data_IF_634464115431
#
_entry.id   IF_634464115431
#
_cell.length_a   1.000
_cell.length_b   1.000
_cell.length_c   1.000
_cell.angle_alpha   90.00
_cell.angle_beta   90.00
_cell.angle_gamma   90.00
#
_symmetry.space_group_name_H-M   'P 1'
#
loop_
_entity.id
_entity.type
_entity.pdbx_description
1 polymer ?
#
# COMPACT_ATOMS: atom_id res chain seq x y z
N UNK A 1 -0.76 -5.62 -12.78
CA UNK A 1 -0.32 -4.04 -12.54
C UNK A 1 1.43 -3.94 -12.65
N UNK A 2 1.48 -3.00 -13.44
CA UNK A 2 3.21 -3.28 -13.89
C UNK A 2 3.90 -2.62 -12.37
N UNK A 3 3.55 -1.50 -11.25
CA UNK A 3 3.94 -1.43 -10.21
C UNK A 3 4.20 -2.31 -9.20
N UNK A 4 2.96 -3.23 -9.38
CA UNK A 4 2.93 -4.85 -8.47
C UNK A 4 3.58 -5.56 -8.68
N UNK A 5 3.85 -5.51 -9.83
CA UNK A 5 5.13 -6.79 -10.22
C UNK A 5 6.57 -6.38 -9.93
N UNK A 6 6.55 -5.06 -10.16
CA UNK A 6 7.85 -4.22 -9.24
C UNK A 6 8.42 -4.32 -7.96
N UNK A 7 7.02 -4.11 -7.15
CA UNK A 7 7.62 -4.50 -5.86
C UNK A 7 7.59 -6.10 -5.50
N UNK A 8 6.77 -6.60 -6.15
CA UNK A 8 7.13 -8.04 -6.14
C UNK A 8 8.77 -8.48 -6.49
N UNK A 9 9.17 -7.84 -7.59
CA UNK A 9 10.37 -8.69 -7.54
C UNK A 9 11.44 -7.87 -6.63
N UNK A 10 11.41 -6.81 -6.22
CA UNK A 10 11.97 -6.10 -5.23
C UNK A 10 11.76 -7.52 -3.87
N UNK A 11 10.67 -7.81 -3.74
CA UNK A 11 10.84 -8.76 -2.28
C UNK A 11 11.56 -10.30 -2.95
N UNK A 12 11.35 -10.34 -3.80
CA UNK A 12 12.05 -11.71 -4.89
C UNK A 12 13.55 -11.49 -4.96
N UNK A 13 14.12 -10.30 -5.06
CA UNK A 13 15.43 -10.25 -4.75
C UNK A 13 16.13 -10.24 -3.78
N UNK A 14 15.28 -10.74 -2.57
CA UNK A 14 15.99 -11.36 -0.95
C UNK A 14 15.12 -12.39 -0.42
N UNK A 15 14.20 -13.27 -1.52
CA UNK A 15 14.06 -14.66 -1.53
C UNK A 15 14.60 -15.28 -0.58
N UNK A 16 15.65 -16.05 -1.23
CA UNK A 16 16.54 -17.30 -0.52
C UNK A 16 17.09 -16.77 0.71
N UNK A 17 17.30 -15.11 1.18
CA UNK A 17 17.56 -14.82 2.26
C UNK A 17 16.43 -15.10 3.49
N UNK A 18 15.42 -14.65 3.07
CA UNK A 18 14.20 -14.51 3.87
C UNK A 18 13.85 -16.35 4.31
N UNK A 19 14.00 -17.04 3.41
CA UNK A 19 13.79 -18.51 3.50
C UNK A 19 14.73 -19.26 4.39
N UNK A 20 16.21 -18.75 4.38
CA UNK A 20 16.92 -19.20 5.52
C UNK A 20 16.97 -18.44 6.72
N UNK A 21 16.37 -17.24 6.66
CA UNK A 21 16.64 -16.98 8.22
C UNK A 21 15.40 -17.13 8.98
N UNK A 22 14.07 -16.80 8.04
CA UNK A 22 12.50 -17.02 8.83
C UNK A 22 11.68 -18.11 7.55
N UNK A 23 12.38 -19.48 7.67
CA UNK A 23 11.96 -20.57 7.43
C UNK A 23 10.31 -20.99 7.88
N UNK A 24 9.57 -20.32 8.66
CA UNK A 24 8.16 -20.64 9.16
C UNK A 24 7.64 -19.18 8.32
N UNK A 25 7.77 -18.32 7.09
CA UNK A 25 7.22 -17.59 6.23
C UNK A 25 7.18 -18.42 5.23
N UNK A 26 7.78 -19.37 4.79
CA UNK A 26 7.69 -20.53 3.81
C UNK A 26 6.52 -19.73 2.67
N UNK A 27 5.03 -20.50 3.30
CA UNK A 27 3.75 -20.46 2.84
C UNK A 27 3.13 -19.03 2.35
N UNK A 28 4.14 -18.14 3.58
CA UNK A 28 3.30 -16.76 3.05
C UNK A 28 4.20 -15.99 1.97
N UNK A 29 5.34 -16.40 1.92
CA UNK A 29 6.56 -16.13 0.92
C UNK A 29 5.92 -16.58 -0.42
N UNK A 30 5.90 -17.56 -0.77
CA UNK A 30 5.05 -18.66 -1.94
C UNK A 30 3.70 -17.49 -1.97
N UNK A 31 2.68 -17.56 -1.45
CA UNK A 31 1.59 -16.62 -1.25
C UNK A 31 1.96 -14.98 -1.69
N UNK A 32 2.76 -14.71 -1.06
CA UNK A 32 3.06 -12.90 -2.01
C UNK A 32 4.12 -13.14 -3.16
N UNK A 33 4.07 -14.18 -3.72
CA UNK A 33 5.30 -14.62 -5.06
C UNK A 33 4.17 -14.64 -6.16
N UNK A 34 3.42 -15.55 -5.62
CA UNK A 34 1.92 -16.22 -6.80
C UNK A 34 1.41 -15.36 -7.69
N UNK A 35 0.81 -13.91 -7.45
CA UNK A 35 0.99 -13.11 -8.74
C UNK A 35 2.45 -12.22 -9.51
N UNK A 36 3.32 -12.93 -9.34
CA UNK A 36 4.36 -12.71 -10.44
C UNK A 36 4.68 -13.61 -10.95
N UNK A 37 4.83 -13.30 -12.77
CA UNK A 37 4.98 -14.03 -13.68
C UNK A 37 6.00 -15.15 -13.49
N UNK A 38 6.20 -16.45 -13.32
CA UNK A 38 7.28 -17.50 -12.96
C UNK A 38 8.73 -16.96 -14.34
N UNK A 39 8.48 -16.41 -15.40
CA UNK A 39 9.37 -16.04 -16.13
C UNK A 39 10.20 -14.55 -15.43
N UNK A 40 9.61 -13.77 -14.60
CA UNK A 40 9.58 -12.60 -14.07
C UNK A 40 10.92 -13.05 -13.00
N UNK A 41 10.41 -14.20 -12.13
CA UNK A 41 10.97 -14.41 -11.04
C UNK A 41 12.68 -15.19 -11.16
N UNK A 42 13.39 -13.90 -10.18
CA UNK A 42 14.88 -14.69 -10.22
C UNK A 42 14.90 -14.29 -8.46
N UNK A 43 15.15 -15.87 -7.79
CA UNK A 43 15.01 -15.47 -6.39
C UNK A 43 16.58 -15.50 -5.71
N UNK A 44 16.72 -13.98 -5.22
CA UNK A 44 17.75 -13.50 -5.19
C UNK A 44 18.38 -13.83 -3.51
N UNK A 45 19.39 -13.08 -3.02
CA UNK A 45 19.98 -13.39 -2.15
C UNK A 45 20.83 -12.05 -1.37
N UNK A 46 19.61 -11.05 -1.41
CA UNK A 46 19.69 -9.47 -0.79
C UNK A 46 19.54 -9.57 0.91
N UNK A 47 20.35 -9.11 1.36
CA UNK A 47 20.47 -8.81 2.94
C UNK A 47 19.49 -7.66 3.21
N UNK A 48 18.39 -8.45 4.24
CA UNK A 48 17.11 -7.61 4.92
C UNK A 48 17.81 -5.76 5.18
N UNK A 49 18.97 -6.39 5.49
CA UNK A 49 19.66 -4.61 5.74
C UNK A 49 19.81 -3.96 4.30
N UNK A 50 19.85 -4.07 3.36
CA UNK A 50 20.05 -3.73 2.10
C UNK A 50 18.86 -3.49 1.05
N UNK A 51 17.78 -4.06 1.49
CA UNK A 51 16.32 -4.01 0.95
C UNK A 51 15.07 -3.95 2.01
N UNK A 52 15.08 -2.84 1.90
CA UNK A 52 13.80 -2.33 2.61
C UNK A 52 12.13 -2.70 2.79
N UNK A 53 11.97 -3.20 1.49
CA UNK A 53 11.00 -4.08 1.05
C UNK A 53 10.62 -5.45 1.41
N UNK A 54 11.73 -5.98 1.02
CA UNK A 54 11.64 -7.24 1.89
C UNK A 54 12.02 -7.55 3.73
N UNK A 55 12.86 -6.18 4.03
CA UNK A 55 13.03 -6.26 5.67
C UNK A 55 11.23 -6.12 6.08
N UNK A 56 10.30 -4.91 5.32
CA UNK A 56 8.74 -4.74 6.01
C UNK A 56 7.74 -5.76 5.54
N UNK A 57 8.34 -6.23 4.79
CA UNK A 57 7.26 -7.27 4.21
C UNK A 57 7.34 -8.44 5.05
N UNK A 58 8.96 -8.95 5.88
CA UNK A 58 9.03 -10.00 6.76
C UNK A 58 8.12 -9.65 8.21
N UNK A 59 8.08 -7.81 8.33
CA UNK A 59 7.93 -8.10 9.81
C UNK A 59 6.58 -7.22 9.91
N UNK A 60 6.07 -6.80 8.82
CA UNK A 60 4.39 -7.18 8.54
C UNK A 60 4.02 -8.38 8.71
N UNK A 61 4.46 -9.30 7.99
CA UNK A 61 4.02 -10.91 7.73
C UNK A 61 4.06 -11.01 9.23
N UNK A 62 4.55 -11.12 9.98
CA UNK A 62 5.29 -11.86 11.10
C UNK A 62 4.23 -10.95 12.11
N UNK A 63 3.43 -9.81 12.01
CA UNK A 63 2.78 -9.01 12.78
C UNK A 63 0.81 -9.64 12.68
N UNK A 64 0.98 -9.62 11.41
CA UNK A 64 0.16 -10.21 10.99
C UNK A 64 -0.59 -11.33 11.90
N UNK A 65 0.60 -12.25 11.76
CA UNK A 65 0.33 -13.75 11.69
C UNK A 65 0.52 -14.11 13.04
N UNK A 66 1.12 -13.19 14.16
CA UNK A 66 0.87 -12.93 15.62
C UNK A 66 -0.45 -12.75 16.49
N UNK A 67 -0.99 -11.90 15.56
CA UNK A 67 -2.28 -11.00 15.31
C UNK A 67 -3.57 -12.30 14.56
N UNK A 68 -2.87 -13.72 14.61
CA UNK A 68 -3.83 -14.86 13.89
C UNK A 68 -3.97 -14.92 12.42
N UNK A 69 -3.65 -14.30 11.96
CA UNK A 69 -3.76 -14.14 10.29
C UNK A 69 -2.92 -15.84 10.16
N UNK A 70 -3.69 -16.35 9.15
CA UNK A 70 -3.37 -17.32 8.15
C UNK A 70 -2.12 -16.79 7.76
N UNK A 71 -0.68 -17.65 7.62
CA UNK A 71 0.33 -16.92 7.06
C UNK A 71 0.04 -16.66 5.39
N UNK A 72 -0.72 -17.40 4.23
CA UNK A 72 -0.92 -16.91 3.15
C UNK A 72 -1.35 -15.86 3.27
N UNK A 73 -2.67 -15.80 4.04
CA UNK A 73 -3.25 -14.41 4.00
C UNK A 73 -1.96 -12.67 4.17
N UNK A 74 -1.57 -13.61 5.47
CA UNK A 74 -0.65 -12.25 6.04
C UNK A 74 0.35 -11.61 5.02
N UNK A 75 0.96 -13.17 4.02
CA UNK A 75 1.95 -12.95 3.39
C UNK A 75 1.48 -12.25 2.07
N UNK A 76 0.38 -12.16 1.56
CA UNK A 76 0.07 -11.37 0.02
C UNK A 76 -0.76 -10.25 0.68
N UNK A 77 -1.17 -9.96 1.97
CA UNK A 77 -1.87 -8.89 2.13
C UNK A 77 -0.70 -7.78 2.72
N UNK A 78 0.87 -8.29 3.36
CA UNK A 78 1.87 -7.54 3.27
C UNK A 78 2.24 -7.21 2.14
N UNK A 79 2.33 -7.84 1.18
CA UNK A 79 2.97 -7.41 0.00
C UNK A 79 2.27 -6.45 -1.16
N UNK A 80 1.14 -5.86 -0.59
CA UNK A 80 0.41 -5.05 -1.30
C UNK A 80 0.94 -3.74 -1.28
N UNK A 81 1.24 -3.13 -1.69
CA UNK A 81 1.96 -1.29 -2.45
C UNK A 81 0.94 -0.54 -3.53
N UNK A 82 -0.01 -1.70 -4.40
CA UNK A 82 -1.41 -0.11 -5.30
C UNK A 82 -2.42 -0.08 -4.53
N UNK A 83 -2.73 1.11 -4.69
CA UNK A 83 -4.04 1.51 -3.91
C UNK A 83 -4.67 2.32 -4.35
N UNK A 84 -5.71 2.43 -4.53
CA UNK A 84 -7.09 3.10 -5.26
C UNK A 84 -8.50 3.15 -4.64
N UNK A 85 -8.99 3.76 -5.44
CA UNK A 85 -10.61 3.90 -5.06
C UNK A 85 -10.80 2.61 -5.67
N UNK A 86 -12.18 2.09 -5.21
CA UNK A 86 -13.23 1.34 -5.73
C UNK A 86 -13.04 1.03 -7.09
N UNK A 87 -13.36 -0.27 -8.18
CA UNK A 87 -13.26 -0.03 -9.50
C UNK A 87 -14.57 0.63 -9.48
N UNK A 88 -14.66 1.25 -10.87
CA UNK A 88 -15.92 2.53 -11.48
C UNK A 88 -16.13 3.65 -10.36
N UNK A 89 -14.95 3.46 -9.30
CA UNK A 89 -15.27 4.87 -8.62
C UNK A 89 -14.32 6.01 -9.23
N UNK A 90 -14.03 7.38 -8.85
CA UNK A 90 -13.35 8.18 -9.22
C UNK A 90 -12.75 8.84 -7.76
N UNK A 91 -11.90 9.55 -7.63
CA UNK A 91 -11.47 10.67 -6.91
C UNK A 91 -11.45 10.30 -5.42
N UNK A 92 -10.92 10.90 -4.09
CA UNK A 92 -10.10 10.50 -3.56
C UNK A 92 -11.49 11.00 -2.55
N UNK A 93 -12.48 11.81 -2.49
CA UNK A 93 -13.87 12.48 -2.00
C UNK A 93 -13.03 13.51 -0.42
N UNK A 94 -11.72 14.07 -0.41
CA UNK A 94 -11.66 14.44 0.43
C UNK A 94 -11.98 16.42 -0.49
N UNK A 95 -11.89 16.34 -1.27
CA UNK A 95 -12.69 17.73 -2.28
C UNK A 95 -14.18 17.94 -2.10
N UNK A 96 -14.90 16.90 -1.71
CA UNK A 96 -16.07 16.88 -1.54
C UNK A 96 -16.29 17.37 0.24
N UNK A 97 -15.50 16.99 0.80
CA UNK A 97 -15.35 17.80 2.05
C UNK A 97 -14.95 18.57 2.73
N UNK A 98 -14.04 19.07 1.74
CA UNK A 98 -13.62 20.98 2.08
C UNK A 98 -14.75 21.58 1.47
N UNK A 99 -15.25 21.46 0.24
CA UNK A 99 -16.56 21.99 -0.20
C UNK A 99 -17.40 22.09 1.09
N UNK A 100 -17.68 21.00 1.65
CA UNK A 100 -18.80 20.90 2.58
C UNK A 100 -18.20 21.48 4.20
N UNK A 101 -17.44 22.32 3.84
CA UNK A 101 -16.19 22.20 5.49
C UNK A 101 -17.14 22.60 6.84
N UNK A 102 -18.69 22.81 6.82
CA UNK A 102 -19.59 22.56 7.77
C UNK A 102 -19.86 21.65 8.37
N UNK A 103 -19.55 20.30 7.19
CA UNK A 103 -19.95 18.96 7.62
C UNK A 103 -19.06 17.99 8.63
N UNK A 104 -17.93 19.12 8.95
CA UNK A 104 -17.05 18.14 9.77
C UNK A 104 -16.20 18.87 10.30
N UNK A 105 -15.70 18.20 11.82
CA UNK A 105 -14.90 19.50 12.78
C UNK A 105 -14.18 18.54 13.15
N UNK A 106 -13.69 17.43 12.67
CA UNK A 106 -12.40 16.87 13.29
C UNK A 106 -11.56 16.23 11.79
N UNK A 107 -10.08 16.66 11.61
CA UNK A 107 -9.76 16.28 10.56
C UNK A 107 -9.27 14.66 10.43
N UNK A 108 -9.57 13.95 11.56
CA UNK A 108 -9.52 12.24 11.98
C UNK A 108 -11.04 12.34 10.54
N UNK A 109 -11.91 12.80 10.86
CA UNK A 109 -13.38 12.33 9.53
C UNK A 109 -12.46 12.23 8.29
N UNK A 110 -12.01 13.58 7.76
CA UNK A 110 -11.33 13.39 6.30
C UNK A 110 -10.26 12.38 6.32
N UNK A 111 -9.39 12.10 7.16
CA UNK A 111 -8.52 10.75 7.28
C UNK A 111 -9.31 9.08 6.96
N UNK A 112 -10.59 9.20 7.82
CA UNK A 112 -10.91 7.85 7.75
C UNK A 112 -11.73 8.11 6.39
N UNK A 113 -12.41 9.20 5.49
CA UNK A 113 -12.93 9.04 4.45
C UNK A 113 -11.82 8.99 3.26
N UNK A 114 -10.90 9.44 3.69
CA UNK A 114 -9.83 9.02 2.46
C UNK A 114 -9.69 7.74 2.42
N UNK A 115 -9.00 7.25 3.60
CA UNK A 115 -8.33 5.37 3.93
C UNK A 115 -10.05 4.06 3.13
N UNK A 116 -10.90 4.92 3.78
CA UNK A 116 -12.25 4.00 3.50
C UNK A 116 -12.21 3.96 1.74
N UNK A 117 -12.13 5.52 1.49
CA UNK A 117 -12.02 5.42 -0.25
C UNK A 117 -11.01 4.62 -1.25
N UNK A 118 -9.74 5.27 -0.52
CA UNK A 118 -8.41 4.19 -1.60
C UNK A 118 -8.29 3.00 -0.67
N UNK A 119 -8.40 2.61 0.12
CA UNK A 119 -8.37 1.47 0.59
C UNK A 119 -8.56 -0.20 -0.36
N UNK A 120 -8.85 0.30 -1.71
CA UNK A 120 -8.85 -0.88 -2.93
C UNK A 120 -7.57 -1.59 -2.98
N UNK A 121 -6.91 -2.43 -3.11
CA UNK A 121 -5.84 -3.03 -3.75
C UNK A 121 -5.48 -3.65 -4.92
N UNK A 122 -4.78 -2.88 -5.82
CA UNK A 122 -4.39 -3.73 -6.76
C UNK A 122 -3.13 -4.23 -7.68
N UNK A 123 -3.43 -4.81 -8.26
CA UNK A 123 -2.40 -5.91 -8.43
C UNK A 123 -2.51 -7.22 -8.03
N UNK A 124 -1.93 -8.37 -8.17
CA UNK A 124 -2.10 -9.58 -7.84
C UNK A 124 -3.48 -10.36 -7.60
N UNK A 125 -4.08 -9.85 -7.50
CA UNK A 125 -5.63 -10.28 -8.74
C UNK A 125 -6.06 -10.54 -10.52
N UNK A 126 -6.94 -11.17 -10.57
CA UNK A 126 -7.69 -10.54 -11.55
C UNK A 126 -8.89 -9.88 -11.77
N UNK A 127 -9.01 -9.59 -10.97
CA UNK A 127 -10.69 -8.99 -10.50
C UNK A 127 -10.60 -7.15 -10.59
N UNK A 128 -9.42 -7.00 -10.52
CA UNK A 128 -9.28 -5.25 -11.07
C UNK A 128 -9.48 -4.65 -9.66
N UNK A 129 -8.85 -4.66 -8.42
CA UNK A 129 -9.02 -4.27 -7.26
C UNK A 129 -10.35 -4.85 -6.35
N UNK A 130 -9.62 -4.67 -4.86
CA UNK A 130 -10.43 -5.81 -4.19
C UNK A 130 -10.42 -4.65 -2.96
N UNK A 131 -11.18 -4.54 -1.45
CA UNK A 131 -11.21 -4.20 -0.66
C UNK A 131 -9.95 -4.99 0.30
N UNK A 132 -8.90 -3.74 0.62
CA UNK A 132 -7.87 -4.29 1.52
C UNK A 132 -7.23 -3.09 2.60
N UNK A 133 -8.42 -2.33 3.12
CA UNK A 133 -8.32 -1.25 4.07
C UNK A 133 -7.70 -1.34 5.62
N UNK A 134 -7.57 -2.49 5.79
CA UNK A 134 -6.35 -3.11 6.82
C UNK A 134 -5.29 -2.70 6.70
N UNK A 135 -4.92 -3.67 5.38
CA UNK A 135 -3.23 -3.53 4.59
C UNK A 135 -2.88 -2.21 4.10
N UNK A 136 -3.96 -1.47 3.45
CA UNK A 136 -3.57 -0.07 3.43
C UNK A 136 -3.63 1.10 4.46
N UNK A 137 -4.25 0.49 5.88
CA UNK A 137 -3.53 1.11 7.16
C UNK A 137 -2.60 0.95 7.72
N UNK A 138 -1.82 -0.45 7.00
CA UNK A 138 -0.62 -0.76 8.07
C UNK A 138 0.17 -0.57 6.98
N UNK A 139 -0.19 0.39 5.70
CA UNK A 139 0.98 1.03 4.85
C UNK A 139 1.32 2.39 5.32
N UNK A 140 0.16 2.82 6.02
CA UNK A 140 0.13 4.13 6.05
C UNK A 140 1.35 4.43 7.16
N UNK A 141 1.22 3.78 8.12
CA UNK A 141 1.88 3.51 8.90
C UNK A 141 3.76 3.70 8.90
N UNK A 142 4.22 3.37 8.28
CA UNK A 142 5.55 3.95 7.95
C UNK A 142 5.87 4.65 6.80
N UNK A 143 4.79 5.33 6.80
CA UNK A 143 4.98 6.43 5.81
C UNK A 143 5.76 7.80 5.78
N UNK A 144 7.05 8.19 6.11
CA UNK A 144 7.65 8.79 6.32
C UNK A 144 7.71 10.25 5.88
N UNK A 145 7.48 9.62 4.20
CA UNK A 145 6.94 11.43 3.41
C UNK A 145 6.62 10.95 2.14
N UNK A 146 5.75 11.81 1.88
CA UNK A 146 4.28 11.96 0.68
C UNK A 146 5.20 12.55 -0.75
N UNK A 147 4.73 12.40 -1.76
CA UNK A 147 4.97 12.65 -2.97
C UNK A 147 3.83 12.71 -4.05
N UNK A 148 3.66 13.91 -4.67
CA UNK A 148 2.64 14.42 -5.63
C UNK A 148 3.95 14.89 -6.52
N UNK A 149 4.22 13.88 -7.45
CA UNK A 149 4.78 14.53 -9.02
C UNK A 149 3.48 15.52 -9.93
N UNK A 150 4.36 16.52 -10.20
CA UNK A 150 3.47 17.30 -11.36
C UNK A 150 4.57 17.36 -12.98
N UNK A 151 3.89 17.14 -13.60
CA UNK A 151 4.09 17.01 -14.88
C UNK A 151 3.36 18.46 -16.24
N UNK A 152 2.68 18.98 -15.45
CA UNK A 152 2.10 20.47 -16.34
C UNK A 152 3.16 21.83 -15.87
N UNK A 153 2.77 22.48 -16.36
CA UNK A 153 3.93 23.94 -16.72
C UNK A 153 2.81 25.27 -16.53
N UNK A 154 1.28 24.64 -16.87
CA UNK A 154 0.27 25.35 -17.02
C UNK A 154 -0.59 25.75 -15.61
N UNK A 155 -0.93 23.83 -15.17
CA UNK A 155 -1.75 24.10 -13.53
C UNK A 155 -0.06 24.21 -12.49
N UNK A 156 -0.54 24.30 -11.53
CA UNK A 156 0.15 24.66 -10.29
C UNK A 156 -0.65 24.15 -8.98
N UNK A 157 -0.54 23.57 -8.60
CA UNK A 157 -0.68 22.99 -7.38
C UNK A 157 -2.15 23.60 -6.74
N UNK A 158 -2.13 24.93 -6.43
CA UNK A 158 -3.00 25.98 -6.24
C UNK A 158 -5.01 25.80 -6.94
N UNK A 159 -4.47 25.15 -8.60
CA UNK A 159 -5.61 25.69 -9.67
C UNK A 159 -6.40 24.28 -9.72
N UNK A 160 -5.69 23.36 -9.00
CA UNK A 160 -7.33 22.99 -9.02
C UNK A 160 -7.13 22.06 -7.34
N UNK A 161 -8.41 20.96 -7.37
CA UNK A 161 -8.35 20.26 -6.00
C UNK A 161 -7.94 18.90 -6.36
N UNK A 162 -7.42 18.35 -6.73
CA UNK A 162 -6.59 17.14 -7.02
C UNK A 162 -5.30 17.12 -6.35
N UNK A 163 -4.87 18.09 -6.14
CA UNK A 163 -3.54 18.29 -5.06
C UNK A 163 -3.77 18.25 -3.84
N UNK A 164 -4.53 18.55 -3.19
CA UNK A 164 -5.71 18.71 -1.97
C UNK A 164 -6.07 17.52 -1.80
N UNK A 165 -7.00 16.87 -2.91
CA UNK A 165 -7.60 15.91 -2.48
C UNK A 165 -7.10 14.25 -2.66
N UNK A 166 -6.05 14.15 -3.64
CA UNK A 166 -4.94 13.23 -3.03
C UNK A 166 -3.63 13.32 -2.40
N UNK A 167 -3.00 14.50 -2.41
CA UNK A 167 -1.45 14.31 -1.91
C UNK A 167 -2.28 14.59 -0.41
N UNK A 168 -3.17 15.85 0.02
CA UNK A 168 -3.56 16.32 0.77
C UNK A 168 -4.03 15.00 1.98
N UNK A 169 -5.04 14.47 1.77
CA UNK A 169 -5.70 13.68 2.16
C UNK A 169 -5.09 12.11 2.37
N UNK A 170 -3.82 12.07 1.88
CA UNK A 170 -2.95 11.07 2.24
C UNK A 170 -1.97 11.69 3.13
N UNK A 171 -1.90 12.77 3.24
CA UNK A 171 -1.24 12.71 4.41
C UNK A 171 -2.22 13.69 5.71
N UNK A 172 -3.03 13.42 5.67
CA UNK A 172 -4.46 13.72 7.00
C UNK A 172 -4.21 11.76 6.90
N UNK A 173 -3.91 11.06 6.05
CA UNK A 173 -4.52 9.78 6.40
C UNK A 173 -3.25 8.95 7.63
N UNK A 174 -1.94 9.69 6.66
CA UNK A 174 -0.78 9.50 7.67
C UNK A 174 -0.90 9.80 8.84
N UNK A 175 -0.76 11.38 8.96
CA UNK A 175 -1.04 12.07 10.57
C UNK A 175 -1.93 10.83 11.37
N UNK A 176 -3.49 10.47 10.77
CA UNK A 176 -4.22 10.16 11.84
C UNK A 176 -3.88 8.42 11.93
N UNK A 177 -3.37 8.11 11.57
CA UNK A 177 -2.36 6.38 11.54
C UNK A 177 -1.69 6.66 12.50
N UNK A 178 -0.94 7.54 12.47
CA UNK A 178 0.51 7.62 13.39
C UNK A 178 0.64 8.38 14.32
N UNK A 179 -0.72 9.42 14.95
CA UNK A 179 -0.88 9.98 16.10
C UNK A 179 0.20 11.37 16.01
#
# INVERSE_FOLDING_TARGET
VLLDQASRLALDGAYKTIMNKHPQLDRALEAAMEPLPEEMRDPGSESLAKNDVAARWVADTKAMMANGAKAQKAGSDAALRVFGTAPGSYGAGVNRLADRSGAWDDRGKVADAYTRRMGYAFGGDKEGGRPAHDAFKDRLDDVGRTYLGRASHVYGLLDNDDGFDFQGGLSMAVEHETG
#
